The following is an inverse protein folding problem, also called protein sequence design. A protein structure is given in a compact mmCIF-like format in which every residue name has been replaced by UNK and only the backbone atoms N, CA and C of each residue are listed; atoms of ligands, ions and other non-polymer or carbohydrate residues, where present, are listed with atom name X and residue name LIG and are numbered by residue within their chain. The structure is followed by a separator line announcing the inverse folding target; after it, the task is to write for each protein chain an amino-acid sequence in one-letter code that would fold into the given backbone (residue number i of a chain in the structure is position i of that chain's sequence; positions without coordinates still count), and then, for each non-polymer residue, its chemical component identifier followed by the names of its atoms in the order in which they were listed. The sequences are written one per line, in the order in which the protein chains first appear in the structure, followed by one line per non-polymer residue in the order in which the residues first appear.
data_IF_326537527598
#
_entry.id   IF_326537527598
#
_cell.length_a   1.000
_cell.length_b   1.000
_cell.length_c   1.000
_cell.angle_alpha   90.00
_cell.angle_beta   90.00
_cell.angle_gamma   90.00
#
_symmetry.space_group_name_H-M   'P 1'
#
loop_
_entity.id
_entity.type
_entity.pdbx_description
1 polymer ?
#
# COMPACT_ATOMS: atom_id res chain seq x y z
N UNK A 1 57.33 4.12 -19.96
CA UNK A 1 56.64 4.97 -20.02
C UNK A 1 55.10 4.37 -19.39
N UNK A 2 54.89 4.37 -18.09
CA UNK A 2 54.03 3.93 -17.66
C UNK A 2 53.57 4.61 -16.36
N UNK A 3 53.50 6.36 -16.29
CA UNK A 3 53.40 6.45 -15.57
C UNK A 3 51.97 7.64 -15.38
N UNK A 4 50.83 6.98 -16.06
CA UNK A 4 49.85 7.55 -16.05
C UNK A 4 48.38 6.77 -16.25
N UNK A 5 48.43 5.19 -15.65
CA UNK A 5 47.72 4.53 -15.61
C UNK A 5 47.12 4.83 -13.81
N UNK A 6 47.76 5.16 -12.67
CA UNK A 6 47.35 4.76 -11.87
C UNK A 6 46.62 5.80 -11.03
N UNK A 7 45.92 6.93 -11.62
CA UNK A 7 45.36 7.82 -11.15
C UNK A 7 43.63 7.85 -11.43
N UNK A 8 43.49 6.91 -12.23
CA UNK A 8 41.86 6.33 -11.95
C UNK A 8 41.02 5.40 -11.27
N UNK A 9 42.32 4.96 -9.55
CA UNK A 9 41.55 4.59 -8.65
C UNK A 9 41.46 5.89 -8.06
N UNK A 10 40.08 5.94 -8.13
CA UNK A 10 39.41 7.08 -7.46
C UNK A 10 39.56 7.17 -6.03
N UNK A 11 40.35 8.31 -5.55
CA UNK A 11 40.25 8.59 -4.18
C UNK A 11 38.99 8.67 -3.22
N UNK A 12 38.55 7.54 -2.74
CA UNK A 12 37.23 7.82 -1.92
C UNK A 12 37.51 9.13 -1.21
N UNK A 13 36.54 9.56 -1.99
CA UNK A 13 35.83 11.35 -1.20
C UNK A 13 35.01 10.87 -0.46
N UNK A 14 34.60 10.99 0.93
CA UNK A 14 33.59 10.81 1.49
C UNK A 14 32.44 11.58 1.59
N UNK A 15 32.48 12.79 1.16
CA UNK A 15 31.58 14.06 0.66
C UNK A 15 31.07 13.81 -0.21
N UNK A 16 31.84 13.52 -1.51
CA UNK A 16 31.25 13.04 -3.24
C UNK A 16 30.37 11.76 -2.68
N UNK A 17 30.67 10.85 -2.18
CA UNK A 17 30.26 9.74 -1.61
C UNK A 17 28.84 9.76 -0.75
N UNK A 18 28.73 10.31 -0.09
CA UNK A 18 27.67 11.05 1.11
C UNK A 18 26.70 11.84 -0.21
N UNK A 19 26.86 12.54 -0.64
CA UNK A 19 25.91 13.35 -1.75
C UNK A 19 25.39 12.24 -2.83
N UNK A 20 26.61 11.31 -3.14
CA UNK A 20 25.58 10.50 -4.25
C UNK A 20 24.77 9.25 -3.60
N UNK A 21 24.90 9.33 -2.30
CA UNK A 21 23.94 8.29 -1.27
C UNK A 21 22.74 9.00 -1.39
N UNK A 22 22.79 10.11 -0.65
CA UNK A 22 22.00 11.03 -0.48
C UNK A 22 20.83 10.95 -1.70
N UNK A 23 21.16 11.34 -3.26
CA UNK A 23 20.57 11.33 -4.37
C UNK A 23 20.23 10.28 -4.81
N UNK A 24 20.59 8.93 -3.97
CA UNK A 24 20.41 7.53 -4.16
C UNK A 24 19.18 7.38 -3.61
N UNK A 25 18.99 7.55 -2.17
CA UNK A 25 17.53 8.02 -1.10
C UNK A 25 16.71 7.42 -2.58
N UNK A 26 15.72 6.98 -2.26
CA UNK A 26 14.71 7.18 -3.00
C UNK A 26 13.50 7.88 -2.52
N UNK A 27 13.13 9.01 -2.81
CA UNK A 27 12.59 10.32 -2.35
C UNK A 27 11.05 9.40 -2.06
N UNK A 28 10.97 8.43 -0.69
CA UNK A 28 9.84 8.07 -0.67
C UNK A 28 8.67 8.73 -0.31
N UNK A 29 8.07 8.85 -1.24
CA UNK A 29 6.50 9.88 -1.16
C UNK A 29 5.71 8.93 -0.39
N UNK A 30 5.23 8.63 0.77
CA UNK A 30 4.33 8.12 1.72
C UNK A 30 3.02 8.12 0.76
N UNK A 31 2.38 9.26 -0.09
CA UNK A 31 1.18 9.01 -0.83
C UNK A 31 1.62 7.77 -2.05
N UNK A 32 2.97 7.35 -3.33
CA UNK A 32 3.15 6.86 -3.67
C UNK A 32 3.01 5.39 -3.01
N UNK A 33 3.56 5.24 -2.18
CA UNK A 33 3.66 4.02 -1.31
C UNK A 33 2.23 3.43 -0.90
N UNK A 34 0.93 4.46 -1.13
CA UNK A 34 -0.03 4.01 -0.87
C UNK A 34 -1.08 3.88 -2.29
N UNK A 35 -0.40 4.18 -3.26
CA UNK A 35 -1.17 4.51 -4.93
C UNK A 35 -1.71 3.00 -5.22
N UNK A 36 -1.05 2.13 -5.45
CA UNK A 36 -1.48 0.77 -5.46
C UNK A 36 -2.01 -0.30 -4.15
N UNK A 37 -2.21 0.04 -3.25
CA UNK A 37 -2.87 -0.64 -1.96
C UNK A 37 -4.22 -0.84 -2.00
N UNK A 38 -5.06 0.01 -3.04
CA UNK A 38 -6.06 -0.07 -3.54
C UNK A 38 -6.55 -0.65 -4.27
N UNK A 39 -5.71 -0.93 -5.43
CA UNK A 39 -6.04 -2.15 -6.34
C UNK A 39 -6.02 -3.43 -5.61
N UNK A 40 -7.08 -4.46 -5.68
CA UNK A 40 -6.97 -6.01 -4.94
C UNK A 40 -6.82 -6.52 -6.77
N UNK A 41 -5.28 -6.84 -6.79
CA UNK A 41 -5.40 -8.32 -7.70
C UNK A 41 -6.44 -8.72 -7.51
N UNK A 42 -7.00 -9.05 -8.28
CA UNK A 42 -8.01 -10.85 -8.54
C UNK A 42 -6.89 -11.47 -7.96
N UNK A 43 -7.19 -12.26 -6.75
CA UNK A 43 -6.58 -13.61 -6.46
C UNK A 43 -6.33 -14.94 -7.30
N UNK A 44 -5.51 -14.69 -9.07
CA UNK A 44 -6.20 -15.46 -9.57
C UNK A 44 -5.32 -16.79 -9.29
N UNK A 45 -4.15 -16.62 -8.53
CA UNK A 45 -2.85 -17.64 -8.28
C UNK A 45 -3.13 -17.32 -7.07
N UNK A 46 -2.86 -18.49 -5.78
CA UNK A 46 -2.53 -18.77 -4.52
C UNK A 46 -1.22 -18.51 -3.97
N UNK A 47 -0.91 -18.74 -5.17
CA UNK A 47 0.64 -18.55 -5.00
C UNK A 47 1.77 -17.56 -5.32
N UNK A 48 0.76 -16.42 -5.84
CA UNK A 48 1.46 -14.79 -5.35
C UNK A 48 1.00 -14.07 -4.01
N UNK A 49 1.10 -14.75 -3.08
CA UNK A 49 0.97 -14.51 -1.68
C UNK A 49 2.60 -14.49 -1.69
N UNK A 50 3.20 -13.07 -1.10
CA UNK A 50 4.30 -13.20 -0.61
C UNK A 50 4.86 -12.55 0.55
N UNK A 51 5.87 -12.36 0.91
CA UNK A 51 6.22 -11.73 2.47
C UNK A 51 5.84 -12.69 3.94
N UNK A 52 5.08 -14.08 3.47
CA UNK A 52 5.45 -15.03 4.70
C UNK A 52 6.92 -15.18 5.69
N UNK A 53 6.57 -15.30 6.60
CA UNK A 53 8.10 -16.16 7.13
C UNK A 53 8.58 -17.18 6.74
N UNK A 54 7.88 -18.27 5.98
CA UNK A 54 8.43 -19.21 5.55
C UNK A 54 9.30 -19.20 4.39
N UNK A 55 9.35 -18.01 3.76
CA UNK A 55 9.95 -17.13 2.65
C UNK A 55 11.72 -16.88 3.24
N UNK A 56 11.36 -16.18 4.58
CA UNK A 56 12.53 -15.64 4.64
C UNK A 56 13.28 -16.31 6.29
N UNK A 57 13.10 -17.51 6.68
CA UNK A 57 13.53 -18.39 7.60
C UNK A 57 14.43 -18.91 7.26
N UNK A 58 15.61 -18.59 8.38
CA UNK A 58 16.94 -18.81 7.74
C UNK A 58 17.37 -19.84 9.23
N UNK A 59 16.96 -19.88 9.99
CA UNK A 59 16.81 -20.33 11.84
C UNK A 59 16.07 -21.38 12.46
N UNK A 60 15.91 -22.77 12.25
CA UNK A 60 14.87 -23.59 12.52
C UNK A 60 15.14 -23.68 13.93
N UNK A 61 16.13 -23.30 14.96
CA UNK A 61 16.74 -23.47 16.33
C UNK A 61 16.02 -22.51 17.71
N UNK A 62 15.97 -21.34 16.92
CA UNK A 62 15.60 -19.52 17.65
C UNK A 62 14.19 -19.39 17.17
N UNK A 63 13.60 -20.17 17.40
CA UNK A 63 11.61 -20.02 17.00
C UNK A 63 10.69 -19.40 18.25
N UNK A 64 10.27 -18.44 18.56
CA UNK A 64 8.64 -18.41 19.03
C UNK A 64 8.11 -18.75 18.77
N UNK A 65 7.29 -18.87 19.40
CA UNK A 65 5.36 -19.00 19.48
C UNK A 65 4.85 -18.06 19.08
N UNK A 66 5.06 -16.92 18.92
CA UNK A 66 4.63 -15.32 18.27
C UNK A 66 5.45 -15.50 16.92
N UNK A 67 6.14 -16.30 16.41
CA UNK A 67 6.41 -15.90 15.16
C UNK A 67 6.15 -17.21 14.21
N UNK A 68 4.77 -17.95 14.58
CA UNK A 68 4.47 -18.83 13.94
C UNK A 68 2.70 -18.21 13.48
N UNK A 69 2.78 -16.98 13.45
CA UNK A 69 1.44 -16.12 13.63
C UNK A 69 1.85 -15.48 12.11
N UNK A 70 1.36 -15.55 11.13
CA UNK A 70 2.19 -14.87 9.67
C UNK A 70 3.06 -15.85 8.91
N UNK A 71 3.28 -17.42 9.48
CA UNK A 71 4.69 -17.75 8.87
C UNK A 71 4.24 -18.42 7.58
N UNK A 72 2.88 -18.99 7.36
CA UNK A 72 2.67 -19.43 6.29
C UNK A 72 1.62 -18.76 5.32
N UNK A 73 1.79 -18.56 4.39
CA UNK A 73 0.60 -18.03 2.96
C UNK A 73 -0.19 -19.04 2.91
N UNK A 74 -1.56 -18.13 2.93
CA UNK A 74 -2.78 -18.80 2.70
C UNK A 74 -2.48 -19.61 1.44
N UNK A 75 -3.55 -20.68 1.14
CA UNK A 75 -3.44 -21.57 -0.10
C UNK A 75 -5.22 -21.24 -0.53
N UNK A 76 -5.56 -22.21 -1.89
CA UNK A 76 -6.65 -22.36 -2.36
C UNK A 76 -7.80 -22.52 -1.59
N UNK A 77 -7.64 -23.15 -0.41
CA UNK A 77 -8.76 -23.82 0.16
C UNK A 77 -9.08 -22.66 1.64
N UNK A 78 -7.85 -21.76 2.03
CA UNK A 78 -7.90 -21.16 3.30
C UNK A 78 -8.80 -19.56 2.49
N UNK A 79 -8.55 -19.01 1.44
CA UNK A 79 -9.14 -17.97 0.77
C UNK A 79 -10.93 -18.51 0.11
N UNK A 80 -11.54 -17.12 0.30
CA UNK A 80 -12.75 -17.17 0.03
C UNK A 80 -12.88 -17.23 -1.73
N UNK A 81 -13.89 -18.33 -2.33
CA UNK A 81 -13.26 -17.80 -3.33
C UNK A 81 -14.52 -16.77 -4.11
N UNK A 82 -15.29 -16.65 -3.79
CA UNK A 82 -15.38 -15.36 -3.89
C UNK A 82 -15.42 -13.74 -3.05
N UNK A 83 -15.11 -12.90 -2.74
CA UNK A 83 -15.40 -11.65 -1.92
C UNK A 83 -15.91 -10.56 -2.50
N UNK A 84 -17.43 -9.93 -2.16
CA UNK A 84 -17.69 -9.13 -2.62
C UNK A 84 -17.44 -7.52 -1.44
N UNK A 85 -16.53 -6.43 -2.22
CA UNK A 85 -16.17 -5.85 -1.32
C UNK A 85 -17.13 -4.47 -1.03
N UNK A 86 -17.58 -3.99 -0.15
CA UNK A 86 -18.48 -2.62 -0.26
C UNK A 86 -17.97 -1.71 -0.91
N UNK A 87 -18.24 -1.26 -1.96
CA UNK A 87 -17.72 0.38 -2.31
C UNK A 87 -18.34 1.32 -1.72
N UNK A 88 -17.52 2.37 -1.26
CA UNK A 88 -18.06 3.50 -0.83
C UNK A 88 -17.76 4.84 -1.92
N UNK A 89 -18.30 4.64 -3.25
CA UNK A 89 -18.07 5.20 -4.18
C UNK A 89 -19.00 6.36 -3.94
N UNK A 90 -20.26 5.42 -4.13
CA UNK A 90 -21.28 6.47 -3.64
C UNK A 90 -21.45 7.54 -2.51
N UNK A 91 -21.16 6.94 -1.34
CA UNK A 91 -20.71 7.58 0.23
C UNK A 91 -19.87 8.32 -0.17
N UNK A 92 -18.47 8.75 -0.60
CA UNK A 92 -17.40 9.39 -0.76
C UNK A 92 -18.17 10.68 -1.63
N UNK A 93 -19.28 10.68 -2.68
CA UNK A 93 -19.54 11.39 -3.68
C UNK A 93 -20.58 12.29 -2.74
N UNK A 94 -21.38 11.55 -1.99
CA UNK A 94 -22.38 12.54 -1.04
C UNK A 94 -21.63 12.99 -0.24
N UNK A 95 -20.82 12.55 0.87
CA UNK A 95 -19.58 13.43 1.71
C UNK A 95 -19.25 14.59 0.96
N UNK A 96 -19.02 14.67 -0.17
CA UNK A 96 -18.20 15.48 -0.83
C UNK A 96 -19.27 17.15 -0.76
N UNK A 97 -20.79 16.77 -1.05
CA UNK A 97 -21.59 17.89 -1.06
C UNK A 97 -22.20 18.11 0.25
N UNK A 98 -21.58 17.62 1.57
CA UNK A 98 -22.12 17.62 3.01
C UNK A 98 -22.98 17.37 3.16
N UNK A 99 -23.55 18.28 4.88
CA UNK A 99 -25.06 17.42 5.23
C UNK A 99 -26.36 18.48 4.53
N UNK A 100 -27.45 18.21 4.01
CA UNK A 100 -27.95 19.00 2.90
C UNK A 100 -28.94 19.95 4.01
N UNK A 101 -29.20 21.17 3.46
CA UNK A 101 -29.86 22.21 4.51
C UNK A 101 -31.58 22.24 3.59
N UNK A 102 -33.04 21.90 3.93
CA UNK A 102 -33.62 23.01 3.86
C UNK A 102 -33.69 24.19 3.48
N UNK A 103 -33.76 25.22 2.49
CA UNK A 103 -34.35 26.50 2.27
C UNK A 103 -35.41 26.86 1.55
N UNK A 104 -36.49 25.61 1.07
CA UNK A 104 -37.59 26.03 0.70
C UNK A 104 -38.95 26.25 1.57
N UNK A 105 -39.55 26.82 0.58
CA UNK A 105 -41.32 27.69 1.14
C UNK A 105 -41.91 26.66 1.51
N UNK A 106 -42.78 26.43 2.13
CA UNK A 106 -43.84 25.37 2.38
C UNK A 106 -45.01 26.32 1.21
N UNK A 107 -45.18 25.61 0.24
CA UNK A 107 -45.88 26.26 -1.06
C UNK A 107 -47.81 25.54 -0.99
N UNK A 108 -47.59 24.60 -0.70
CA UNK A 108 -48.71 23.73 -0.10
C UNK A 108 -49.78 23.92 -0.57
N UNK A 109 -51.34 24.06 -0.87
CA UNK A 109 -52.49 24.69 -0.57
C UNK A 109 -53.24 24.17 0.84
N UNK A 110 -53.41 24.51 1.78
CA UNK A 110 -54.18 23.81 2.76
C UNK A 110 -55.45 22.70 2.24
N UNK A 111 -55.80 21.71 2.37
CA UNK A 111 -56.59 20.94 1.84
C UNK A 111 -57.75 21.61 2.99
N UNK A 112 -58.71 21.27 2.43
CA UNK A 112 -60.21 21.24 3.03
C UNK A 112 -60.61 19.94 3.41
N UNK A 113 -60.65 19.30 4.55
CA UNK A 113 -60.95 18.20 4.26
C UNK A 113 -62.96 18.18 5.04
N UNK A 114 -63.42 18.57 3.79
CA UNK A 114 -65.04 18.35 3.43
C UNK A 114 -65.03 17.69 1.97
#
# INVERSE_FOLDING_TARGET
MCEHVCDDLETFNPEKEFQKFMKRKPVVQTAKLYENLHKREDIKCPYNFKGYGVETDTNTMYRTCNSEYGYYAPNAYTIPSRFYPLPQRFSNEVVRFGMYRNFSLNTHMDRTFY
#
